data_IF_128657177770
#
_entry.id   IF_128657177770
#
_cell.length_a   1.000
_cell.length_b   1.000
_cell.length_c   1.000
_cell.angle_alpha   90.00
_cell.angle_beta   90.00
_cell.angle_gamma   90.00
#
_symmetry.space_group_name_H-M   'P 1'
#
loop_
_entity.id
_entity.type
_entity.pdbx_description
1 polymer ?
#
# COMPACT_ATOMS: atom_id res chain seq x y z
N UNK A 1 -17.46 56.16 -9.43
CA UNK A 1 -19.03 55.41 -9.81
C UNK A 1 -18.71 54.30 -10.32
N UNK A 2 -18.66 53.07 -9.85
CA UNK A 2 -18.73 51.85 -10.18
C UNK A 2 -19.11 51.44 -11.41
N UNK A 3 -18.66 50.78 -12.65
CA UNK A 3 -19.47 50.14 -13.58
C UNK A 3 -19.01 48.46 -13.42
N UNK A 4 -19.41 47.86 -13.20
CA UNK A 4 -19.01 46.21 -13.13
C UNK A 4 -19.25 45.60 -14.47
N UNK A 5 -18.60 45.17 -15.90
CA UNK A 5 -19.00 44.14 -16.34
C UNK A 5 -17.80 43.01 -17.08
N UNK A 6 -17.34 42.09 -15.89
CA UNK A 6 -17.38 40.64 -16.53
C UNK A 6 -16.80 40.22 -17.19
N UNK A 7 -16.20 39.17 -17.36
CA UNK A 7 -15.35 37.85 -18.34
C UNK A 7 -14.20 37.90 -18.22
N UNK A 8 -13.43 36.60 -17.63
CA UNK A 8 -11.85 36.30 -17.94
C UNK A 8 -12.09 34.98 -17.03
N UNK A 9 -12.68 34.33 -16.70
CA UNK A 9 -12.17 32.87 -15.82
C UNK A 9 -10.82 32.27 -16.93
N UNK A 10 -10.19 32.06 -15.90
CA UNK A 10 -9.01 30.97 -16.24
C UNK A 10 -8.27 31.22 -15.61
N UNK A 11 -8.57 30.14 -14.43
CA UNK A 11 -8.22 29.09 -13.09
C UNK A 11 -7.56 28.44 -13.90
N UNK A 12 -6.58 28.33 -14.75
CA UNK A 12 -5.69 27.27 -15.12
C UNK A 12 -4.98 25.96 -13.75
N UNK A 13 -6.10 25.14 -13.29
CA UNK A 13 -5.89 23.89 -12.90
C UNK A 13 -5.22 22.86 -13.69
N UNK A 14 -4.16 22.80 -13.89
CA UNK A 14 -3.41 22.33 -14.48
C UNK A 14 -3.81 20.53 -13.53
N UNK A 15 -4.96 20.43 -12.98
CA UNK A 15 -5.40 18.70 -12.33
C UNK A 15 -3.76 18.02 -12.43
N UNK A 16 -3.12 17.40 -11.57
CA UNK A 16 -2.36 16.89 -11.25
C UNK A 16 -2.96 15.42 -11.18
N UNK A 17 -3.49 15.29 -11.74
CA UNK A 17 -4.90 13.67 -11.78
C UNK A 17 -4.20 12.17 -11.17
N UNK A 18 -2.88 12.73 -10.32
CA UNK A 18 -2.05 10.95 -9.70
C UNK A 18 -3.88 11.11 -8.92
N UNK A 19 -4.07 9.91 -9.38
CA UNK A 19 -5.28 9.00 -8.74
C UNK A 19 -4.72 8.05 -7.78
N UNK A 20 -4.21 8.80 -6.99
CA UNK A 20 -3.75 8.39 -5.70
C UNK A 20 -5.05 7.56 -4.83
N UNK A 21 -5.08 6.35 -5.21
CA UNK A 21 -5.89 5.46 -4.37
C UNK A 21 -5.53 6.04 -3.06
N UNK A 22 -6.41 6.06 -1.62
CA UNK A 22 -5.93 6.47 -0.72
C UNK A 22 -5.51 5.02 -0.32
N UNK A 23 -3.78 5.11 0.73
CA UNK A 23 -3.66 3.94 1.08
C UNK A 23 -4.65 3.08 2.08
N UNK A 24 -5.31 2.17 1.47
CA UNK A 24 -6.50 1.11 2.18
C UNK A 24 -5.46 0.60 3.04
N UNK A 25 -5.39 1.56 4.27
CA UNK A 25 -5.03 1.11 6.10
C UNK A 25 -5.86 -0.08 6.26
N UNK A 26 -5.60 -1.42 5.52
CA UNK A 26 -5.62 -2.44 5.84
C UNK A 26 -4.78 -2.90 7.28
N UNK A 27 -5.22 -3.19 8.10
CA UNK A 27 -4.70 -3.49 9.50
C UNK A 27 -3.74 -4.97 9.18
N UNK A 28 -2.49 -4.78 8.87
CA UNK A 28 -1.67 -5.60 8.80
C UNK A 28 -2.11 -6.66 9.85
N UNK A 29 -2.28 -8.48 9.44
CA UNK A 29 -2.23 -9.48 9.96
C UNK A 29 -1.26 -9.37 11.20
N UNK A 30 -2.12 -9.20 12.78
CA UNK A 30 -0.92 -9.15 13.51
C UNK A 30 -0.29 -10.95 14.07
N UNK A 31 -0.45 -11.98 13.10
CA UNK A 31 -0.37 -13.32 13.76
C UNK A 31 -0.04 -13.30 12.38
N UNK A 32 1.15 -14.66 12.62
CA UNK A 32 1.97 -15.29 11.03
C UNK A 32 0.81 -16.53 10.50
N UNK A 33 0.70 -16.41 9.20
CA UNK A 33 0.18 -17.68 8.64
C UNK A 33 0.46 -19.06 8.63
N UNK A 34 -0.70 -20.10 8.81
CA UNK A 34 -0.12 -21.01 9.07
C UNK A 34 1.57 -21.57 8.26
N UNK A 35 1.02 -20.73 7.09
CA UNK A 35 2.26 -21.57 6.00
C UNK A 35 2.13 -20.47 5.03
N UNK A 36 2.74 -20.53 3.92
CA UNK A 36 3.40 -19.42 2.67
C UNK A 36 2.19 -19.76 1.84
N UNK A 37 1.56 -21.04 1.81
CA UNK A 37 0.67 -20.88 0.67
C UNK A 37 -0.69 -19.73 1.20
N UNK A 38 -0.63 -20.27 2.35
CA UNK A 38 -2.30 -19.36 3.28
C UNK A 38 -1.54 -17.84 3.10
N UNK A 39 -0.69 -17.34 3.33
CA UNK A 39 -0.01 -16.13 2.64
C UNK A 39 0.12 -15.42 1.88
N UNK A 40 0.40 -15.95 0.82
CA UNK A 40 -0.12 -15.86 -0.84
C UNK A 40 -1.28 -15.74 -1.21
N UNK A 41 -1.99 -16.57 -0.98
CA UNK A 41 -3.58 -16.92 -1.05
C UNK A 41 -4.46 -15.83 -0.60
N UNK A 42 -3.91 -14.99 0.66
CA UNK A 42 -4.27 -13.55 1.11
C UNK A 42 -3.77 -12.24 0.67
N UNK A 43 -2.65 -12.32 -0.38
CA UNK A 43 -2.19 -11.30 -1.15
C UNK A 43 -0.84 -11.17 -0.21
N UNK A 44 -0.29 -11.88 1.01
CA UNK A 44 1.03 -11.46 1.11
C UNK A 44 2.19 -12.52 0.93
N UNK A 45 3.33 -12.01 0.28
CA UNK A 45 4.68 -12.36 -0.13
C UNK A 45 5.63 -11.53 0.36
N UNK A 46 7.03 -11.65 0.21
CA UNK A 46 8.15 -10.83 0.47
C UNK A 46 8.08 -10.46 2.01
N UNK A 47 7.74 -11.39 3.54
CA UNK A 47 7.52 -10.74 4.72
C UNK A 47 9.10 -10.73 5.24
N UNK A 48 8.92 -9.60 5.88
CA UNK A 48 10.30 -8.93 6.02
C UNK A 48 10.40 -9.85 7.58
N UNK A 49 11.54 -9.74 8.13
CA UNK A 49 11.73 -10.18 9.56
C UNK A 49 11.07 -9.21 10.79
N UNK A 50 11.15 -8.26 10.48
CA UNK A 50 10.34 -7.23 11.64
C UNK A 50 9.18 -7.16 11.24
N UNK A 51 8.34 -8.11 10.76
CA UNK A 51 6.82 -7.94 9.98
C UNK A 51 6.18 -9.26 11.40
N UNK A 52 4.93 -8.75 11.96
CA UNK A 52 4.36 -9.55 13.12
C UNK A 52 4.34 -10.59 12.10
N UNK A 53 4.19 -11.16 10.84
CA UNK A 53 3.91 -12.13 9.67
C UNK A 53 5.10 -13.22 9.79
N UNK A 54 5.99 -12.85 10.05
CA UNK A 54 7.55 -12.83 9.89
C UNK A 54 6.86 -14.53 11.01
N UNK A 55 7.82 -15.77 10.30
CA UNK A 55 7.85 -16.92 10.75
C UNK A 55 9.05 -17.23 10.81
N UNK A 56 10.16 -17.81 11.27
CA UNK A 56 11.71 -18.18 11.28
C UNK A 56 11.63 -19.99 10.14
N UNK A 57 10.35 -20.65 10.65
CA UNK A 57 10.22 -21.60 10.02
C UNK A 57 9.86 -21.44 8.74
N UNK A 58 9.12 -20.25 8.47
CA UNK A 58 9.08 -20.20 6.94
C UNK A 58 9.65 -19.41 5.87
N UNK A 59 11.06 -18.71 6.45
CA UNK A 59 12.27 -18.60 5.86
C UNK A 59 13.03 -19.77 5.73
N UNK A 60 13.24 -20.30 4.66
CA UNK A 60 13.77 -22.17 4.17
C UNK A 60 15.38 -21.71 4.49
N UNK A 61 16.03 -20.41 3.92
CA UNK A 61 17.38 -20.11 3.73
C UNK A 61 18.22 -19.29 4.37
N UNK A 62 17.06 -18.18 5.82
CA UNK A 62 17.27 -17.68 6.34
C UNK A 62 18.15 -16.52 6.31
N UNK A 63 17.51 -15.81 4.96
CA UNK A 63 17.95 -14.52 4.36
C UNK A 63 17.25 -12.96 5.16
N UNK A 64 16.13 -13.43 5.97
CA UNK A 64 15.17 -12.91 6.76
C UNK A 64 13.88 -12.11 6.02
N UNK A 65 13.83 -13.05 5.15
CA UNK A 65 12.57 -12.51 4.06
C UNK A 65 11.58 -13.84 4.16
N UNK A 66 10.60 -13.92 4.85
CA UNK A 66 9.60 -15.69 4.96
C UNK A 66 8.82 -15.28 3.58
N UNK A 67 8.09 -16.38 2.91
CA UNK A 67 7.09 -16.31 1.51
C UNK A 67 7.15 -15.30 0.96
N UNK A 68 8.62 -15.53 -0.21
CA UNK A 68 9.31 -14.90 -1.02
C UNK A 68 7.80 -15.06 -2.43
N UNK A 69 8.04 -14.49 -3.14
CA UNK A 69 7.17 -14.52 -4.14
C UNK A 69 8.26 -15.06 -5.39
#
# INVERSE_FOLDING_TARGET
MLRIILIGLAVSIIGFGVIGAPPQANADPTKPFKNCSAAKAAGYCDIPSNSPMYTPSQDRDDDGVACEC
#
